data_IF_724754015713
#
_entry.id   IF_724754015713
#
_cell.length_a   1.000
_cell.length_b   1.000
_cell.length_c   1.000
_cell.angle_alpha   90.00
_cell.angle_beta   90.00
_cell.angle_gamma   90.00
#
_symmetry.space_group_name_H-M   'P 1'
#
loop_
_entity.id
_entity.type
_entity.pdbx_description
1 polymer ?
#
# COMPACT_ATOMS: atom_id res chain seq x y z
N UNK A 1 -14.46 -6.65 -17.31
CA UNK A 1 -14.95 -5.71 -16.43
C UNK A 1 -13.32 -4.76 -16.99
N UNK A 2 -14.36 -3.25 -17.07
CA UNK A 2 -13.70 -2.43 -17.60
C UNK A 2 -13.49 -0.47 -16.76
N UNK A 3 -12.70 -0.11 -16.37
CA UNK A 3 -12.10 0.98 -16.06
C UNK A 3 -11.28 1.75 -16.12
N UNK A 4 -11.49 3.34 -16.54
CA UNK A 4 -10.52 4.53 -16.41
C UNK A 4 -10.66 4.96 -15.60
N UNK A 5 -9.76 5.29 -15.22
CA UNK A 5 -8.64 5.96 -14.66
C UNK A 5 -8.52 7.62 -14.76
N UNK A 6 -8.87 8.67 -14.49
CA UNK A 6 -8.96 9.68 -14.80
C UNK A 6 -8.03 10.40 -14.04
N UNK A 7 -6.51 10.80 -14.33
CA UNK A 7 -5.66 11.23 -13.34
C UNK A 7 -5.73 12.93 -13.79
N UNK A 8 -6.02 13.49 -12.87
CA UNK A 8 -5.78 14.66 -12.67
C UNK A 8 -4.76 15.23 -11.43
N UNK A 9 -3.81 16.06 -12.83
CA UNK A 9 -2.17 16.28 -11.89
C UNK A 9 -1.92 17.55 -10.55
N UNK A 10 -1.94 17.27 -9.50
CA UNK A 10 -1.73 18.16 -8.14
C UNK A 10 -0.34 18.14 -8.22
N UNK A 11 0.21 19.90 -8.59
CA UNK A 11 1.50 20.53 -8.44
C UNK A 11 1.88 20.16 -7.03
N UNK A 12 0.80 21.15 -6.74
CA UNK A 12 0.57 21.80 -5.30
C UNK A 12 -0.77 21.39 -4.32
N UNK A 13 -0.72 21.73 -2.72
CA UNK A 13 -1.64 21.56 -2.01
C UNK A 13 -1.64 22.66 -1.01
N UNK A 14 -2.63 23.34 -0.76
CA UNK A 14 -2.85 24.43 -0.09
C UNK A 14 -3.76 24.80 0.94
N UNK A 15 -4.02 25.20 1.96
CA UNK A 15 -4.92 25.70 2.78
C UNK A 15 -5.78 27.17 2.12
N UNK A 16 -7.20 26.94 1.81
CA UNK A 16 -7.48 28.10 1.32
C UNK A 16 -8.99 27.89 1.92
N UNK A 17 -9.93 29.11 1.27
CA UNK A 17 -11.35 29.50 2.12
C UNK A 17 -12.26 27.96 1.54
N UNK A 18 -12.19 27.27 0.75
CA UNK A 18 -13.00 26.59 -0.46
C UNK A 18 -12.02 25.19 -0.81
N UNK A 19 -12.50 23.71 -0.35
CA UNK A 19 -12.08 22.94 -0.94
C UNK A 19 -12.35 22.36 -2.45
N UNK A 20 -11.40 22.69 -3.25
CA UNK A 20 -11.41 22.53 -4.73
C UNK A 20 -10.00 22.50 -5.33
N UNK A 21 -10.42 22.00 -6.78
CA UNK A 21 -9.04 22.05 -7.48
C UNK A 21 -8.80 23.14 -8.78
N UNK A 22 -7.81 24.03 -8.74
CA UNK A 22 -8.03 24.91 -9.67
C UNK A 22 -6.94 24.79 -10.50
N UNK A 23 -6.05 25.21 -11.88
CA UNK A 23 -4.87 25.02 -12.09
C UNK A 23 -3.71 23.99 -11.50
N UNK A 24 -3.95 23.15 -11.40
CA UNK A 24 -2.91 21.73 -10.65
C UNK A 24 -2.98 22.28 -9.09
N UNK A 25 -3.56 22.96 -8.77
CA UNK A 25 -3.40 23.38 -6.93
C UNK A 25 -4.53 22.71 -6.08
N UNK A 26 -4.68 21.66 -4.78
CA UNK A 26 -5.50 21.12 -4.39
C UNK A 26 -5.17 22.50 -2.82
N UNK A 27 -6.48 22.91 -3.33
CA UNK A 27 -7.28 23.59 -2.43
C UNK A 27 -7.95 23.01 -1.00
N UNK A 28 -7.80 23.20 0.09
CA UNK A 28 -8.00 22.61 1.33
C UNK A 28 -8.83 23.50 2.38
N UNK A 29 -10.04 23.48 2.44
CA UNK A 29 -10.42 24.18 3.68
C UNK A 29 -10.73 23.05 4.90
N UNK A 30 -9.81 24.15 5.87
CA UNK A 30 -9.74 23.34 7.18
C UNK A 30 -11.08 23.04 8.03
N UNK A 31 -11.66 23.95 7.84
CA UNK A 31 -13.26 23.80 8.80
C UNK A 31 -14.04 22.43 7.94
N UNK A 32 -13.95 23.24 6.64
CA UNK A 32 -15.32 21.80 6.08
C UNK A 32 -14.77 20.31 6.13
N UNK A 33 -12.96 20.07 5.87
CA UNK A 33 -12.24 19.33 6.72
C UNK A 33 -12.25 18.11 7.91
N UNK A 34 -12.15 19.25 9.03
CA UNK A 34 -12.39 19.10 10.23
C UNK A 34 -14.00 18.32 10.19
N UNK A 35 -15.25 19.16 9.45
CA UNK A 35 -16.21 18.62 9.97
C UNK A 35 -16.47 17.17 9.23
N UNK A 36 -15.65 16.74 8.28
CA UNK A 36 -16.24 15.69 7.26
C UNK A 36 -15.45 14.90 8.42
N UNK A 37 -14.29 14.90 9.01
CA UNK A 37 -13.60 14.03 9.78
C UNK A 37 -13.97 13.85 11.09
N UNK A 38 -14.56 14.48 11.46
CA UNK A 38 -14.99 14.32 12.77
C UNK A 38 -15.85 14.08 13.38
N UNK A 39 -16.50 13.59 14.88
CA UNK A 39 -17.82 12.91 15.00
C UNK A 39 -17.54 11.46 15.30
N UNK A 40 -16.32 10.86 15.69
CA UNK A 40 -15.52 9.30 16.10
C UNK A 40 -14.87 10.20 18.00
N UNK A 41 -15.90 9.82 19.29
CA UNK A 41 -15.43 9.71 20.28
C UNK A 41 -14.53 9.50 21.11
N UNK A 42 -13.66 8.75 20.47
CA UNK A 42 -12.54 8.28 20.81
C UNK A 42 -11.44 8.75 20.51
N UNK A 43 -11.39 9.96 19.66
CA UNK A 43 -10.74 10.72 19.16
C UNK A 43 -10.41 12.28 20.42
N UNK A 44 -9.51 12.08 20.52
CA UNK A 44 -9.36 13.92 21.35
C UNK A 44 -9.05 15.45 20.83
N UNK A 45 -8.69 15.16 19.67
CA UNK A 45 -8.51 16.09 18.91
C UNK A 45 -7.38 15.54 17.57
N UNK A 46 -8.38 16.26 16.44
CA UNK A 46 -7.66 16.50 14.73
C UNK A 46 -7.05 17.62 14.18
N UNK A 47 -5.75 17.69 13.87
CA UNK A 47 -5.19 18.80 13.27
C UNK A 47 -4.47 18.69 11.38
N UNK A 48 -4.30 19.65 11.20
CA UNK A 48 -3.69 19.61 9.39
C UNK A 48 -2.70 20.42 9.38
N UNK A 49 -1.34 19.74 8.93
CA UNK A 49 -0.46 20.59 8.30
C UNK A 49 -0.52 19.83 6.36
N UNK A 50 1.03 20.80 5.92
CA UNK A 50 0.89 20.06 4.47
C UNK A 50 2.09 20.46 4.33
N UNK A 51 3.01 18.54 3.53
CA UNK A 51 4.47 19.10 3.41
C UNK A 51 4.72 18.61 1.96
N UNK A 52 5.47 19.80 1.34
CA UNK A 52 5.56 19.16 -0.11
C UNK A 52 7.11 18.92 -0.38
N UNK A 53 6.53 18.32 -1.76
CA UNK A 53 8.45 18.22 -1.94
C UNK A 53 9.43 18.32 -2.14
N UNK A 54 10.82 18.49 -1.58
CA UNK A 54 11.78 19.43 -1.28
C UNK A 54 11.74 19.98 0.01
N UNK A 55 10.37 20.35 0.55
CA UNK A 55 10.35 21.41 1.59
C UNK A 55 11.40 20.54 3.07
N UNK A 56 12.00 20.91 3.93
CA UNK A 56 12.89 20.21 5.38
C UNK A 56 11.84 20.09 6.35
N UNK A 57 10.92 18.86 5.95
CA UNK A 57 9.35 18.52 6.99
C UNK A 57 10.16 17.32 7.10
N UNK A 58 10.10 16.48 8.10
CA UNK A 58 9.55 15.14 8.80
C UNK A 58 8.78 14.84 9.08
N UNK A 59 7.90 13.52 8.57
CA UNK A 59 6.79 13.00 9.10
C UNK A 59 7.13 12.05 9.96
N UNK A 60 6.37 11.72 11.14
CA UNK A 60 6.37 10.92 12.31
C UNK A 60 5.74 10.45 12.90
N UNK A 61 5.21 9.18 13.74
CA UNK A 61 4.71 8.43 13.11
C UNK A 61 4.18 8.46 11.53
N UNK A 62 4.63 7.89 10.72
CA UNK A 62 3.32 7.70 9.47
C UNK A 62 2.42 6.41 9.72
N UNK A 63 0.57 6.77 10.28
CA UNK A 63 0.49 5.29 10.11
C UNK A 63 -0.48 4.51 8.87
N UNK A 64 -0.58 6.09 7.70
CA UNK A 64 -0.86 5.15 6.46
C UNK A 64 -1.22 6.55 5.15
N UNK A 65 -0.88 6.13 3.85
CA UNK A 65 -0.79 7.24 3.12
C UNK A 65 -1.59 6.89 1.87
N UNK A 66 -2.92 7.88 1.32
CA UNK A 66 -3.92 7.26 0.38
C UNK A 66 -4.13 8.21 0.04
N UNK A 67 -4.37 7.74 -1.28
CA UNK A 67 -4.18 8.51 -2.77
C UNK A 67 -5.93 9.53 -2.64
N UNK A 68 -6.09 10.63 -2.59
CA UNK A 68 -8.02 10.83 -2.77
C UNK A 68 -7.96 10.97 -4.43
N UNK A 69 -8.97 10.33 -4.48
CA UNK A 69 -9.80 9.58 -5.47
C UNK A 69 -11.57 10.01 -5.41
N UNK A 70 -12.48 9.84 -6.45
CA UNK A 70 -13.71 9.69 -6.63
C UNK A 70 -14.51 8.79 -7.76
N UNK A 71 -15.24 8.15 -7.59
CA UNK A 71 -16.10 7.61 -8.63
C UNK A 71 -17.12 8.38 -9.66
N UNK A 72 -16.74 8.81 -10.55
CA UNK A 72 -17.38 9.41 -11.04
C UNK A 72 -18.81 9.24 -12.49
N UNK A 73 -18.47 7.49 -12.57
CA UNK A 73 -19.40 7.00 -13.80
C UNK A 73 -19.20 5.47 -13.27
N UNK A 74 -20.20 4.74 -13.37
CA UNK A 74 -20.17 3.61 -12.89
C UNK A 74 -20.51 3.03 -11.62
N UNK A 75 -21.26 1.60 -11.33
CA UNK A 75 -21.85 1.35 -9.83
C UNK A 75 -20.67 1.40 -8.89
N UNK A 76 -21.10 1.56 -7.85
CA UNK A 76 -20.30 1.75 -6.18
C UNK A 76 -19.26 3.20 -6.27
N UNK A 77 -18.64 2.89 -5.25
CA UNK A 77 -17.81 3.96 -4.84
C UNK A 77 -15.72 3.43 -3.88
N UNK A 78 -15.75 4.52 -3.72
CA UNK A 78 -14.12 4.45 -3.58
C UNK A 78 -14.01 3.76 -1.77
N UNK A 79 -13.86 2.66 -1.51
CA UNK A 79 -13.65 1.95 -0.55
C UNK A 79 -14.32 1.57 0.01
N UNK A 80 -15.18 0.56 -1.03
CA UNK A 80 -16.29 -0.10 -0.65
C UNK A 80 -16.67 -0.74 0.61
N UNK A 81 -17.44 -0.77 1.58
CA UNK A 81 -17.17 -1.55 3.17
C UNK A 81 -17.06 -0.51 4.19
N UNK A 82 -16.14 0.20 3.71
CA UNK A 82 -16.24 1.52 4.89
C UNK A 82 -16.58 3.06 4.18
N UNK A 83 -16.37 3.21 3.10
CA UNK A 83 -16.49 4.42 2.93
C UNK A 83 -18.32 4.49 1.98
N UNK A 84 -17.96 3.77 0.70
CA UNK A 84 -19.13 3.55 0.29
C UNK A 84 -20.18 2.30 0.38
N UNK A 85 -21.39 1.75 -0.01
CA UNK A 85 -21.78 0.26 0.27
C UNK A 85 -21.34 -0.39 -0.14
N UNK A 86 -21.08 -1.47 0.26
CA UNK A 86 -20.51 -2.98 -0.03
C UNK A 86 -21.12 -3.34 -1.72
N UNK A 87 -20.36 -2.81 -2.78
CA UNK A 87 -21.32 -3.26 -3.86
C UNK A 87 -19.47 -3.51 -4.73
N UNK A 88 -19.41 -4.46 -5.65
CA UNK A 88 -18.39 -4.76 -6.13
C UNK A 88 -18.11 -3.66 -7.24
N UNK A 89 -16.72 -2.92 -7.44
CA UNK A 89 -16.34 -2.10 -8.11
C UNK A 89 -15.28 -2.39 -9.02
N UNK A 90 -14.27 -1.48 -9.79
CA UNK A 90 -13.86 -1.76 -10.56
C UNK A 90 -14.34 -1.34 -12.04
N UNK A 91 -15.20 -0.88 -12.38
CA UNK A 91 -16.39 -0.75 -13.53
C UNK A 91 -16.44 0.83 -13.49
N UNK A 92 -16.15 1.21 -14.85
CA UNK A 92 -16.76 2.65 -14.84
C UNK A 92 -15.01 3.79 -15.24
N UNK A 93 -15.60 5.02 -14.20
CA UNK A 93 -14.80 6.07 -14.35
C UNK A 93 -14.39 6.56 -13.01
N UNK A 94 -12.82 6.32 -12.86
CA UNK A 94 -12.63 7.31 -11.43
C UNK A 94 -11.53 7.94 -11.34
N UNK A 95 -11.90 9.42 -10.51
CA UNK A 95 -10.90 10.56 -11.13
C UNK A 95 -10.14 10.06 -9.49
N UNK A 96 -8.73 10.78 -10.08
CA UNK A 96 -7.44 10.60 -9.25
C UNK A 96 -7.07 12.05 -8.67
N UNK A 97 -6.73 12.54 -7.99
CA UNK A 97 -5.69 13.84 -7.44
C UNK A 97 -4.45 13.03 -7.48
N UNK A 98 -3.77 12.70 -8.90
CA UNK A 98 -2.74 12.32 -9.12
C UNK A 98 -1.31 13.19 -8.61
N UNK A 99 -0.56 13.22 -7.19
CA UNK A 99 0.66 13.69 -6.81
C UNK A 99 0.19 14.14 -5.60
N UNK A 100 -1.30 14.13 -5.05
CA UNK A 100 -1.78 14.40 -3.63
C UNK A 100 -1.86 13.12 -2.67
N UNK A 101 -1.15 13.25 -1.79
CA UNK A 101 -1.67 12.15 -0.69
C UNK A 101 -2.27 12.64 0.18
N UNK A 102 -2.55 12.02 1.24
CA UNK A 102 -3.41 12.21 2.41
C UNK A 102 -2.28 11.04 3.32
N UNK A 103 -2.03 11.80 4.58
CA UNK A 103 -1.11 11.01 5.47
C UNK A 103 -1.83 11.11 6.81
N UNK A 104 -1.88 10.03 7.51
CA UNK A 104 -2.65 9.72 9.06
C UNK A 104 -1.13 9.88 9.58
N UNK A 105 -1.21 10.67 10.72
CA UNK A 105 -0.25 10.58 11.79
C UNK A 105 -0.96 10.89 13.07
N UNK A 106 0.34 11.15 14.12
CA UNK A 106 -0.45 11.39 15.69
C UNK A 106 0.30 10.11 16.46
N UNK A 107 0.13 9.88 17.75
CA UNK A 107 0.30 8.91 18.71
C UNK A 107 -0.42 7.62 18.17
N UNK A 108 0.18 6.60 17.71
CA UNK A 108 -0.33 5.66 16.86
C UNK A 108 0.57 4.22 17.88
N UNK A 109 -0.15 2.84 18.04
CA UNK A 109 -0.37 1.91 18.45
C UNK A 109 1.16 1.54 18.47
N UNK A 110 1.33 1.13 16.90
CA UNK A 110 2.07 -0.05 16.51
C UNK A 110 3.89 0.46 16.26
N UNK A 111 4.53 -0.05 16.76
CA UNK A 111 5.76 0.23 16.90
C UNK A 111 6.52 0.22 15.18
N UNK A 112 6.05 -0.29 14.60
CA UNK A 112 6.38 -0.90 13.01
C UNK A 112 5.99 0.24 12.31
N UNK A 113 5.31 1.93 12.89
CA UNK A 113 5.46 2.81 11.82
C UNK A 113 5.88 3.11 11.29
N UNK A 114 6.44 4.52 10.34
CA UNK A 114 7.53 4.79 9.23
C UNK A 114 7.97 6.20 9.71
N UNK A 115 8.62 6.71 8.69
CA UNK A 115 9.46 8.00 8.52
C UNK A 115 8.79 8.44 7.35
N UNK A 116 8.20 9.49 7.07
CA UNK A 116 8.51 10.48 5.86
C UNK A 116 9.45 11.75 5.77
N UNK A 117 10.58 11.82 5.12
CA UNK A 117 11.32 12.95 4.97
C UNK A 117 11.13 13.23 3.26
N UNK A 118 10.69 15.01 3.27
CA UNK A 118 10.24 15.68 2.69
C UNK A 118 11.37 15.87 1.56
N UNK A 119 13.05 16.08 2.01
CA UNK A 119 14.20 16.28 1.46
C UNK A 119 15.42 15.64 1.84
N UNK A 120 16.12 15.58 1.78
CA UNK A 120 17.44 14.95 2.45
C UNK A 120 17.32 13.12 1.92
N UNK A 121 18.42 12.44 2.77
CA UNK A 121 18.62 11.52 2.41
C UNK A 121 17.14 10.63 2.69
N UNK A 122 16.62 10.53 3.34
CA UNK A 122 15.16 10.18 3.67
C UNK A 122 14.49 10.08 2.28
N UNK A 123 14.07 11.54 1.59
CA UNK A 123 13.92 11.51 0.95
C UNK A 123 14.15 10.48 -0.57
N UNK A 124 15.48 10.19 -0.50
CA UNK A 124 15.91 9.11 -1.87
C UNK A 124 14.59 8.10 -1.82
N UNK A 125 14.28 7.40 -0.86
CA UNK A 125 13.74 6.20 -0.26
C UNK A 125 12.43 5.71 -0.11
N UNK A 126 11.90 6.94 0.24
CA UNK A 126 10.76 6.55 0.27
C UNK A 126 9.72 7.63 -0.86
N UNK A 127 8.82 7.05 -1.62
CA UNK A 127 8.33 7.36 -2.68
C UNK A 127 6.90 8.70 -2.41
N UNK A 128 6.54 9.00 -1.30
CA UNK A 128 5.85 10.01 -0.84
C UNK A 128 6.87 11.26 -0.26
N UNK A 129 8.11 11.35 -0.60
CA UNK A 129 8.29 12.48 -0.41
C UNK A 129 8.49 13.11 -1.82
N UNK A 130 8.14 12.90 -2.81
CA UNK A 130 7.32 13.28 -3.89
C UNK A 130 5.79 13.70 -4.49
N UNK A 131 5.32 13.33 -3.32
CA UNK A 131 3.43 13.64 -3.11
C UNK A 131 3.65 15.09 -2.45
N UNK A 132 2.51 15.85 -3.37
CA UNK A 132 2.05 17.16 -1.82
C UNK A 132 1.49 16.51 -1.06
N UNK A 133 1.56 16.25 0.43
CA UNK A 133 1.03 15.78 1.34
C UNK A 133 0.41 16.77 2.08
N UNK A 134 -1.32 16.09 2.47
CA UNK A 134 -1.79 16.69 3.45
C UNK A 134 -1.88 15.59 4.90
N UNK A 135 -1.39 16.37 5.81
CA UNK A 135 -1.00 15.20 6.77
C UNK A 135 -1.81 15.93 8.16
N UNK A 136 -2.36 14.15 8.46
CA UNK A 136 -3.18 14.69 9.51
C UNK A 136 -3.34 13.96 10.83
N UNK A 137 -3.36 15.23 11.85
CA UNK A 137 -2.40 14.86 13.09
C UNK A 137 -3.83 14.18 14.06
N UNK A 138 -3.81 12.84 14.33
CA UNK A 138 -5.22 12.33 15.29
C UNK A 138 -4.35 12.48 16.45
N UNK A 139 -4.76 12.39 17.71
CA UNK A 139 -4.38 12.11 19.00
C UNK A 139 -5.90 11.29 19.49
N UNK A 140 -5.97 10.29 19.92
CA UNK A 140 -6.50 9.61 20.80
C UNK A 140 -6.79 10.07 22.52
N UNK A 141 -8.01 9.89 22.94
CA UNK A 141 -8.15 9.98 24.09
C UNK A 141 -7.78 8.73 25.49
N UNK A 142 -7.08 8.98 26.37
CA UNK A 142 -6.65 8.31 26.92
C UNK A 142 -7.60 7.12 27.13
N UNK A 143 -6.78 6.07 27.40
CA UNK A 143 -7.53 4.42 27.84
C UNK A 143 -8.47 3.74 26.78
N UNK A 144 -8.50 4.41 25.21
CA UNK A 144 -8.74 4.17 24.53
C UNK A 144 -8.03 2.98 23.53
N UNK A 145 -8.51 1.62 23.42
CA UNK A 145 -8.52 0.38 23.26
C UNK A 145 -7.93 0.81 21.80
N UNK A 146 -6.18 -0.50 22.20
CA UNK A 146 -5.84 -0.24 20.52
C UNK A 146 -6.26 -0.42 19.45
N UNK A 147 -7.08 -1.60 19.44
CA UNK A 147 -8.00 -1.76 18.26
C UNK A 147 -8.93 -0.65 17.61
N UNK A 148 -9.33 -0.37 18.50
CA UNK A 148 -10.41 1.06 18.54
C UNK A 148 -9.75 1.86 18.07
N UNK A 149 -8.32 2.10 18.48
CA UNK A 149 -7.24 3.57 18.06
C UNK A 149 -7.05 3.40 16.76
N UNK A 150 -6.58 2.28 15.63
CA UNK A 150 -6.27 2.40 15.01
C UNK A 150 -7.58 2.09 13.97
N UNK A 151 -8.60 1.57 14.26
CA UNK A 151 -10.37 1.64 13.18
C UNK A 151 -10.50 3.33 13.46
N UNK A 152 -9.88 4.09 14.25
CA UNK A 152 -10.83 5.34 14.70
C UNK A 152 -9.45 6.29 13.36
N UNK A 153 -7.79 6.22 13.66
CA UNK A 153 -7.18 6.22 12.79
C UNK A 153 -7.54 6.48 11.49
N UNK A 154 -7.87 5.36 11.09
CA UNK A 154 -8.08 4.72 9.71
C UNK A 154 -9.16 5.26 9.20
N UNK A 155 -10.27 5.57 10.33
CA UNK A 155 -11.35 5.98 9.30
C UNK A 155 -11.38 7.57 9.30
N UNK A 156 -10.24 8.15 9.93
CA UNK A 156 -10.24 9.64 9.62
C UNK A 156 -9.57 9.64 8.31
N UNK A 157 -8.40 9.27 7.88
CA UNK A 157 -7.72 8.69 6.36
C UNK A 157 -8.71 8.59 5.67
N UNK A 158 -9.47 8.02 5.41
CA UNK A 158 -10.35 7.41 4.43
C UNK A 158 -11.59 8.18 4.16
N UNK A 159 -12.00 8.94 5.29
CA UNK A 159 -13.10 10.24 5.13
C UNK A 159 -11.90 11.22 4.40
N UNK A 160 -11.49 12.02 4.74
CA UNK A 160 -10.36 12.85 4.87
C UNK A 160 -9.85 12.47 3.46
N UNK A 161 -9.48 11.80 2.89
CA UNK A 161 -9.11 11.01 1.12
C UNK A 161 -10.36 11.06 0.05
N UNK A 162 -11.26 10.74 0.87
CA UNK A 162 -12.75 10.60 0.09
C UNK A 162 -13.37 12.32 -0.07
N UNK A 163 -13.68 12.51 1.00
CA UNK A 163 -13.97 14.21 1.13
C UNK A 163 -12.74 15.13 0.32
N UNK A 164 -11.60 15.10 -0.34
CA UNK A 164 -10.41 15.49 -0.76
C UNK A 164 -11.03 15.04 -2.50
N UNK A 165 -10.77 13.87 -2.70
CA UNK A 165 -11.30 13.43 -4.10
C UNK A 165 -12.28 13.91 -4.64
N UNK A 166 -13.40 14.54 -3.64
CA UNK A 166 -14.78 15.21 -4.53
C UNK A 166 -14.19 16.68 -5.35
N UNK A 167 -13.07 16.81 -4.63
CA UNK A 167 -12.35 18.04 -5.31
C UNK A 167 -12.10 18.37 -7.21
N UNK A 168 -12.03 16.88 -7.16
CA UNK A 168 -11.84 16.53 -8.94
C UNK A 168 -12.88 16.08 -9.34
N UNK A 169 -14.28 15.45 -9.17
CA UNK A 169 -15.16 15.41 -9.47
C UNK A 169 -15.69 16.09 -10.75
N UNK A 170 -16.05 17.05 -10.80
CA UNK A 170 -15.64 17.86 -12.29
C UNK A 170 -15.05 18.82 -12.85
N UNK A 171 -13.77 18.22 -12.59
CA UNK A 171 -12.21 18.67 -13.08
C UNK A 171 -11.99 17.15 -14.42
N UNK A 172 -12.07 18.15 -15.57
CA UNK A 172 -11.15 17.58 -16.47
C UNK A 172 -10.24 16.62 -16.51
N UNK A 173 -9.70 15.28 -16.69
CA UNK A 173 -8.63 14.78 -16.40
C UNK A 173 -7.46 14.89 -17.34
N UNK A 174 -6.08 15.20 -17.22
CA UNK A 174 -4.88 15.75 -17.79
C UNK A 174 -4.73 14.54 -18.73
N UNK A 175 -5.00 12.93 -18.00
CA UNK A 175 -4.55 11.43 -18.56
C UNK A 175 -5.89 10.76 -18.03
N UNK A 176 -6.37 9.90 -19.01
CA UNK A 176 -6.67 8.93 -19.01
C UNK A 176 -6.33 7.71 -19.32
N UNK A 177 -6.24 6.57 -18.30
CA UNK A 177 -5.40 5.28 -18.44
C UNK A 177 -6.84 4.13 -18.51
N UNK A 178 -7.27 3.43 -19.50
CA UNK A 178 -7.98 2.26 -19.67
C UNK A 178 -7.58 0.95 -18.85
N UNK A 179 -8.33 -0.19 -17.89
CA UNK A 179 -8.09 -1.31 -18.03
C UNK A 179 -8.74 -1.95 -18.04
N UNK A 180 -8.51 -3.04 -18.62
CA UNK A 180 -10.11 -4.00 -19.09
C UNK A 180 -9.04 -5.84 -18.90
N UNK A 181 -10.55 -6.46 -17.99
CA UNK A 181 -10.09 -7.95 -17.91
C UNK A 181 -11.63 -8.41 -18.13
N UNK A 182 -11.75 -9.46 -19.57
CA UNK A 182 -12.91 -9.99 -20.09
C UNK A 182 -13.09 -10.89 -18.53
N UNK A 183 -14.48 -11.33 -18.91
CA UNK A 183 -15.23 -12.70 -18.07
C UNK A 183 -13.45 -14.12 -18.31
N UNK A 184 -13.40 -14.82 -17.90
CA UNK A 184 -12.44 -15.50 -17.50
C UNK A 184 -12.29 -16.02 -19.28
N UNK A 185 -13.23 -16.79 -19.18
CA UNK A 185 -13.00 -17.92 -20.33
C UNK A 185 -13.36 -16.74 -22.05
N UNK A 186 -13.51 -15.51 -21.85
CA UNK A 186 -13.34 -14.75 -23.30
C UNK A 186 -11.63 -14.23 -23.00
N UNK A 187 -11.29 -14.08 -21.53
CA UNK A 187 -10.24 -13.74 -20.92
C UNK A 187 -8.94 -14.42 -21.89
N UNK A 188 -9.30 -15.95 -21.26
CA UNK A 188 -8.57 -17.09 -21.79
C UNK A 188 -8.23 -17.01 -23.64
N UNK A 189 -9.12 -17.03 -23.97
CA UNK A 189 -9.09 -16.65 -25.80
C UNK A 189 -8.63 -15.58 -26.26
N UNK A 190 -8.42 -14.53 -25.55
CA UNK A 190 -8.13 -13.47 -25.92
C UNK A 190 -7.14 -13.66 -26.88
N UNK A 191 -5.39 -13.66 -26.55
CA UNK A 191 -4.52 -13.76 -27.22
C UNK A 191 -3.92 -15.67 -26.82
N UNK A 192 -4.33 -16.33 -28.03
CA UNK A 192 -4.24 -18.07 -27.57
C UNK A 192 -2.77 -18.15 -27.64
N UNK A 193 -1.95 -17.80 -27.88
CA UNK A 193 -0.39 -17.48 -28.72
C UNK A 193 0.41 -17.46 -27.44
N UNK A 194 -0.24 -16.62 -26.55
CA UNK A 194 0.68 -15.90 -25.58
C UNK A 194 0.79 -16.85 -23.98
N UNK A 195 1.36 -17.13 -23.15
CA UNK A 195 1.52 -17.38 -22.06
C UNK A 195 0.18 -17.14 -20.94
N UNK A 196 0.23 -17.60 -20.42
CA UNK A 196 -1.70 -17.24 -19.42
C UNK A 196 -0.63 -16.79 -18.01
N UNK A 197 -1.06 -15.72 -17.48
CA UNK A 197 -0.29 -15.09 -16.28
C UNK A 197 -1.47 -14.97 -15.59
N UNK A 198 -1.31 -15.43 -14.00
CA UNK A 198 -1.49 -15.03 -13.15
C UNK A 198 -1.02 -14.31 -11.97
N UNK A 199 -1.57 -12.88 -11.16
CA UNK A 199 -0.80 -12.41 -9.66
C UNK A 199 -1.44 -13.20 -8.72
N UNK A 200 -0.41 -13.61 -8.02
CA UNK A 200 -0.76 -13.96 -6.76
C UNK A 200 -0.59 -12.80 -5.93
N UNK A 201 -1.39 -11.83 -5.09
CA UNK A 201 -1.38 -10.85 -4.52
C UNK A 201 -1.90 -11.58 -2.83
N UNK A 202 -0.47 -11.82 -2.01
CA UNK A 202 -0.38 -12.31 -0.56
C UNK A 202 -0.97 -10.28 -0.18
N UNK A 203 -1.42 -11.03 0.81
CA UNK A 203 -2.34 -9.62 1.85
C UNK A 203 -1.80 -9.69 3.59
N UNK A 204 -1.41 -8.95 4.04
CA UNK A 204 -1.01 -8.84 5.57
C UNK A 204 -2.32 -9.18 6.46
N UNK A 205 -2.14 -10.22 6.68
CA UNK A 205 -3.42 -11.21 7.93
C UNK A 205 -2.41 -12.01 8.89
N UNK A 206 -1.99 -11.33 9.77
CA UNK A 206 -0.95 -11.75 11.20
C UNK A 206 -1.99 -11.19 12.38
N UNK A 207 -2.65 -10.64 12.44
CA UNK A 207 -3.66 -9.84 13.55
C UNK A 207 -3.07 -9.07 14.48
N UNK A 208 -3.97 -8.49 15.36
CA UNK A 208 -3.07 -7.58 16.49
C UNK A 208 -2.48 -6.48 15.84
N UNK A 209 -3.29 -5.32 14.78
CA UNK A 209 -3.01 -4.57 14.18
C UNK A 209 -2.54 -4.63 12.53
N UNK A 210 -2.27 -5.87 12.20
CA UNK A 210 -1.30 -6.41 11.20
C UNK A 210 -2.78 -6.90 10.44
N UNK A 211 -4.01 -6.05 9.93
CA UNK A 211 -4.85 -6.34 8.92
C UNK A 211 -5.12 -5.54 7.75
N UNK A 212 -5.16 -6.37 6.36
CA UNK A 212 -5.56 -5.99 5.11
C UNK A 212 -6.91 -5.86 5.02
N UNK A 213 -7.67 -4.87 4.48
CA UNK A 213 -8.86 -5.52 4.47
C UNK A 213 -9.09 -5.52 2.70
N UNK A 214 -10.29 -6.19 2.56
CA UNK A 214 -10.85 -6.15 1.54
C UNK A 214 -12.37 -6.13 1.26
N UNK A 215 -13.27 -5.16 0.53
CA UNK A 215 -14.30 -4.91 1.12
C UNK A 215 -14.87 -4.52 2.14
N UNK A 216 -13.76 -4.12 2.79
CA UNK A 216 -14.05 -3.91 4.25
C UNK A 216 -14.48 -4.84 5.44
N UNK A 217 -13.91 -6.13 4.81
CA UNK A 217 -13.66 -6.71 5.89
C UNK A 217 -12.15 -7.57 5.99
N UNK A 218 -11.92 -7.90 7.25
CA UNK A 218 -10.73 -8.28 7.46
C UNK A 218 -10.25 -9.29 6.50
N UNK A 219 -9.04 -9.65 5.92
CA UNK A 219 -8.68 -10.10 4.86
C UNK A 219 -8.44 -11.98 5.68
N UNK A 220 -7.83 -12.04 6.57
CA UNK A 220 -8.17 -13.18 7.63
C UNK A 220 -8.88 -14.07 7.71
N UNK A 221 -10.56 -13.46 7.47
CA UNK A 221 -11.74 -14.00 7.84
C UNK A 221 -12.25 -14.61 6.16
N UNK A 222 -11.29 -14.78 4.87
CA UNK A 222 -11.67 -14.48 3.51
C UNK A 222 -10.82 -15.86 3.09
N UNK A 223 -10.83 -16.89 2.38
CA UNK A 223 -10.18 -18.02 1.79
C UNK A 223 -9.62 -17.37 0.34
N UNK A 224 -8.64 -17.47 0.09
CA UNK A 224 -7.68 -16.96 -1.06
C UNK A 224 -9.33 -17.39 -2.39
N UNK A 225 -9.06 -16.08 -3.06
CA UNK A 225 -10.46 -15.52 -3.52
C UNK A 225 -9.77 -14.97 -5.18
N UNK A 226 -10.24 -15.37 -6.20
CA UNK A 226 -10.29 -14.67 -7.39
C UNK A 226 -10.73 -12.80 -7.57
N UNK A 227 -10.48 -11.87 -7.72
CA UNK A 227 -10.52 -10.76 -8.31
C UNK A 227 -10.41 -10.39 -9.41
N UNK A 228 -11.05 -9.29 -10.14
CA UNK A 228 -10.57 -9.03 -11.29
C UNK A 228 -9.34 -7.44 -10.51
N UNK A 229 -8.19 -7.49 -11.63
CA UNK A 229 -7.55 -6.32 -10.74
C UNK A 229 -7.71 -4.77 -11.12
N UNK A 230 -8.73 -4.49 -12.01
CA UNK A 230 -9.43 -3.11 -11.45
C UNK A 230 -9.80 -2.49 -10.25
N UNK A 231 -10.51 -3.67 -9.64
CA UNK A 231 -11.30 -3.81 -8.40
C UNK A 231 -10.24 -3.33 -7.01
N UNK A 232 -9.10 -3.29 -7.78
CA UNK A 232 -8.12 -2.57 -6.53
C UNK A 232 -7.76 -0.99 -6.06
N UNK A 233 -8.11 -0.48 -7.91
CA UNK A 233 -7.94 0.65 -8.26
C UNK A 233 -9.41 1.62 -7.91
N UNK A 234 -10.21 0.57 -7.47
CA UNK A 234 -11.25 1.14 -6.69
C UNK A 234 -11.36 0.71 -4.89
N UNK A 235 -10.20 0.81 -4.79
CA UNK A 235 -10.07 0.92 -3.51
C UNK A 235 -10.59 -0.22 -2.58
N UNK A 236 -10.88 -1.99 -3.51
CA UNK A 236 -11.13 -2.79 -2.52
C UNK A 236 -10.57 -3.34 -1.92
N UNK A 237 -9.13 -3.38 -1.43
CA UNK A 237 -8.26 -3.54 -1.04
C UNK A 237 -7.63 -2.28 -0.48
N UNK A 238 -7.67 -2.22 0.71
CA UNK A 238 -7.09 -0.92 1.68
C UNK A 238 -6.14 -1.73 2.96
N UNK A 239 -5.26 -0.50 3.05
CA UNK A 239 -4.31 -1.16 4.45
C UNK A 239 -5.02 -0.45 5.55
N UNK A 240 -5.08 -1.70 6.07
CA UNK A 240 -5.10 -1.68 8.14
C UNK A 240 -4.04 -1.94 8.71
N UNK A 241 -2.38 -2.40 8.13
CA UNK A 241 -1.62 -3.40 9.11
C UNK A 241 -0.77 -2.29 9.69
N UNK A 242 -0.19 -2.88 10.70
CA UNK A 242 1.15 -2.29 11.36
C UNK A 242 2.18 -3.27 10.97
N UNK A 243 2.91 -3.30 9.90
CA UNK A 243 4.18 -3.90 9.49
C UNK A 243 5.07 -3.20 9.69
N UNK A 244 6.50 -3.23 8.87
CA UNK A 244 7.40 -2.83 9.19
C UNK A 244 7.79 -1.49 7.70
N UNK A 245 7.78 -0.61 8.55
CA UNK A 245 7.23 0.73 7.35
C UNK A 245 7.89 0.49 6.19
N UNK A 246 9.17 -0.04 5.37
CA UNK A 246 9.62 0.25 4.57
C UNK A 246 9.15 -1.25 3.54
N UNK A 247 8.52 -2.60 4.35
CA UNK A 247 7.85 -3.23 3.28
C UNK A 247 6.53 -3.30 3.30
N UNK A 248 5.42 -2.46 4.45
CA UNK A 248 4.17 -2.01 4.05
C UNK A 248 3.87 -1.65 2.57
N UNK A 249 2.75 -2.09 2.61
CA UNK A 249 1.84 -1.43 1.61
C UNK A 249 0.82 -0.29 2.17
N UNK A 250 1.05 0.97 2.14
CA UNK A 250 0.20 1.69 2.70
C UNK A 250 -1.09 1.17 1.36
N UNK A 251 -2.46 2.22 1.75
CA UNK A 251 -3.63 2.43 1.06
C UNK A 251 -3.62 3.04 -0.37
N UNK A 252 -2.36 3.81 -0.78
CA UNK A 252 -2.05 4.53 -1.57
C UNK A 252 -1.28 3.42 -2.50
N UNK A 253 -0.33 2.52 -2.20
CA UNK A 253 -0.03 1.30 -3.14
C UNK A 253 -0.51 0.85 -3.65
N UNK A 254 -1.51 -0.13 -2.76
CA UNK A 254 -2.87 -0.81 -3.06
C UNK A 254 -3.90 -0.13 -4.25
N UNK A 255 -3.83 1.16 -4.03
CA UNK A 255 -4.72 1.71 -5.23
C UNK A 255 -4.26 2.26 -6.14
N UNK A 256 -2.74 2.00 -6.30
CA UNK A 256 -1.89 2.46 -7.51
C UNK A 256 -0.85 0.82 -7.40
N UNK A 257 -1.38 0.13 -7.49
CA UNK A 257 -0.53 -1.71 -7.40
C UNK A 257 0.43 -1.87 -8.24
N UNK A 258 1.36 -1.38 -8.53
CA UNK A 258 2.42 -1.38 -10.07
C UNK A 258 2.80 -2.88 -10.39
N UNK A 259 2.79 -3.89 -9.75
CA UNK A 259 2.50 -5.03 -10.54
C UNK A 259 1.30 -5.15 -11.74
N UNK A 260 0.45 -5.00 -11.14
CA UNK A 260 -0.96 -4.64 -11.83
C UNK A 260 -0.86 -3.98 -13.03
N UNK A 261 -0.42 -2.85 -12.64
CA UNK A 261 0.10 -1.70 -13.82
C UNK A 261 0.79 -2.12 -14.98
N UNK A 262 2.14 -2.83 -14.47
CA UNK A 262 2.80 -3.39 -15.40
C UNK A 262 2.45 -4.89 -15.66
N UNK A 263 1.77 -5.63 -15.54
CA UNK A 263 1.01 -6.27 -15.83
C UNK A 263 0.01 -6.02 -17.21
N UNK A 264 -0.63 -4.96 -17.06
CA UNK A 264 -1.63 -3.95 -18.05
C UNK A 264 -0.75 -4.26 -19.03
N UNK A 265 0.21 -3.12 -18.94
CA UNK A 265 1.39 -2.43 -19.83
C UNK A 265 1.77 -3.83 -20.89
N UNK A 266 2.09 -4.62 -20.35
CA UNK A 266 2.61 -6.10 -20.83
C UNK A 266 1.40 -7.10 -21.58
N UNK A 267 0.41 -6.68 -21.15
CA UNK A 267 -1.20 -7.60 -21.64
C UNK A 267 -0.91 -7.70 -23.23
N UNK A 268 -1.29 -9.07 -23.56
CA UNK A 268 -1.30 -8.90 -25.05
C UNK A 268 0.12 -9.04 -25.80
N UNK A 269 1.55 -8.28 -25.43
CA UNK A 269 2.43 -8.46 -25.67
C UNK A 269 3.39 -9.46 -25.45
N UNK A 270 3.66 -10.28 -24.31
CA UNK A 270 4.68 -10.63 -23.70
C UNK A 270 3.59 -12.41 -23.08
N UNK A 271 2.43 -11.84 -22.42
CA UNK A 271 1.34 -12.76 -21.84
C UNK A 271 -0.23 -12.08 -22.09
N UNK A 272 -0.98 -13.43 -21.78
CA UNK A 272 -2.36 -13.12 -21.28
C UNK A 272 -2.41 -12.84 -19.74
N UNK A 273 -2.78 -11.69 -19.59
CA UNK A 273 -3.14 -11.71 -17.81
C UNK A 273 -4.68 -11.59 -17.41
N UNK A 274 -4.47 -12.84 -16.73
CA UNK A 274 -5.94 -13.24 -16.74
C UNK A 274 -6.53 -13.11 -15.42
N UNK A 275 -5.58 -12.10 -14.31
CA UNK A 275 -6.38 -11.53 -13.15
C UNK A 275 -5.46 -11.63 -11.79
N UNK A 276 -6.37 -11.42 -10.73
CA UNK A 276 -5.52 -12.05 -9.70
C UNK A 276 -5.92 -12.53 -8.69
N UNK A 277 -4.96 -13.69 -7.96
CA UNK A 277 -5.56 -14.14 -6.62
C UNK A 277 -5.33 -13.77 -5.49
N UNK A 278 -6.14 -13.22 -4.66
CA UNK A 278 -5.89 -12.53 -3.53
C UNK A 278 -5.85 -13.96 -2.50
N UNK A 279 -4.64 -13.79 -1.32
CA UNK A 279 -4.33 -14.58 -0.55
C UNK A 279 -3.89 -14.43 0.41
N UNK A 280 -3.53 -14.87 1.89
CA UNK A 280 -3.38 -14.59 3.36
C UNK A 280 -1.73 -14.84 3.31
N UNK A 281 -1.34 -14.16 4.45
CA UNK A 281 -0.33 -13.98 4.98
C UNK A 281 -0.72 -14.64 6.69
N UNK A 282 -0.48 -15.83 7.21
CA UNK A 282 -1.21 -16.29 7.87
C UNK A 282 -0.34 -16.73 8.95
N UNK A 283 -0.46 -16.44 10.47
CA UNK A 283 0.66 -16.84 11.63
C UNK A 283 0.90 -18.41 11.47
N UNK A 284 -0.74 -19.08 11.86
CA UNK A 284 -0.44 -20.48 12.22
C UNK A 284 -0.21 -21.21 10.59
N UNK A 285 0.62 -22.51 11.26
CA UNK A 285 0.87 -23.26 10.00
C UNK A 285 -0.44 -24.07 9.49
N UNK A 286 -1.24 -24.48 9.80
CA UNK A 286 -2.25 -24.99 9.32
C UNK A 286 -3.30 -24.34 8.51
N UNK A 287 -3.28 -22.98 8.89
CA UNK A 287 -3.95 -21.39 7.56
C UNK A 287 -3.02 -21.35 6.56
N UNK A 288 -1.96 -21.53 6.70
CA UNK A 288 -0.69 -21.28 5.64
C UNK A 288 -0.78 -22.50 4.99
N UNK A 289 -1.08 -23.49 5.64
CA UNK A 289 -1.44 -24.64 4.15
C UNK A 289 -2.43 -25.04 3.77
N UNK A 290 -3.66 -24.20 4.29
CA UNK A 290 -4.91 -24.31 3.77
C UNK A 290 -4.82 -23.34 2.83
N UNK A 291 -4.58 -21.75 2.82
CA UNK A 291 -4.46 -20.81 2.10
C UNK A 291 -3.51 -21.44 0.84
N UNK A 292 -1.62 -21.41 1.04
CA UNK A 292 -1.35 -22.24 0.02
C UNK A 292 -1.71 -23.12 -0.86
N UNK A 293 -2.53 -24.07 -0.62
CA UNK A 293 -3.89 -24.86 -1.17
C UNK A 293 -4.31 -24.69 -2.12
N UNK A 294 -5.30 -23.50 -1.44
CA UNK A 294 -6.08 -22.83 -1.81
C UNK A 294 -5.72 -22.33 -2.79
N UNK A 295 -5.01 -20.87 -2.78
CA UNK A 295 -4.22 -20.77 -4.12
C UNK A 295 -3.84 -21.44 -5.37
N UNK A 296 -3.13 -22.86 -5.14
CA UNK A 296 -2.13 -22.73 -5.78
C UNK A 296 -3.17 -23.92 -7.09
N UNK A 297 -4.59 -24.41 -5.71
CA UNK A 297 -5.94 -25.18 -7.02
C UNK A 297 -6.58 -24.12 -7.84
N UNK A 298 -6.52 -22.43 -7.01
CA UNK A 298 -7.17 -21.82 -7.42
C UNK A 298 -6.32 -21.39 -9.13
N UNK A 299 -5.06 -21.25 -9.12
CA UNK A 299 -4.51 -20.80 -10.27
C UNK A 299 -4.20 -21.89 -10.94
N UNK A 300 -4.09 -22.74 -10.65
CA UNK A 300 -4.55 -24.38 -11.57
C UNK A 300 -5.60 -24.39 -12.43
N UNK A 301 -6.51 -24.02 -11.57
CA UNK A 301 -8.40 -23.99 -12.32
C UNK A 301 -8.21 -22.79 -13.41
N UNK A 302 -7.65 -21.74 -13.21
CA UNK A 302 -7.55 -20.85 -13.97
C UNK A 302 -6.99 -20.90 -15.13
N UNK A 303 -6.42 -21.79 -15.32
CA UNK A 303 -5.25 -22.06 -16.47
C UNK A 303 -3.83 -21.41 -16.66
N UNK A 304 -3.61 -20.95 -15.38
CA UNK A 304 -2.20 -20.46 -15.53
C UNK A 304 -1.01 -21.13 -16.16
N UNK A 305 -0.56 -20.06 -16.35
CA UNK A 305 1.12 -21.33 -16.98
C UNK A 305 2.41 -20.05 -16.16
N UNK A 306 2.77 -19.27 -15.81
CA UNK A 306 3.08 -18.70 -14.97
C UNK A 306 2.48 -17.72 -14.08
N UNK A 307 3.28 -17.55 -12.65
CA UNK A 307 2.89 -16.59 -11.73
C UNK A 307 3.56 -15.69 -11.55
N UNK A 308 3.07 -14.60 -10.98
CA UNK A 308 3.88 -13.10 -10.00
C UNK A 308 3.25 -13.73 -8.61
N UNK A 309 4.36 -13.57 -7.32
CA UNK A 309 3.59 -13.59 -6.20
C UNK A 309 4.98 -12.70 -5.54
N UNK A 310 3.77 -11.98 -4.49
CA UNK A 310 4.10 -10.99 -4.36
C UNK A 310 3.95 -10.81 -2.28
N UNK A 311 4.55 -10.91 -1.47
CA UNK A 311 4.50 -10.35 -0.20
C UNK A 311 4.23 -9.08 0.51
N UNK A 312 3.77 -8.83 1.67
CA UNK A 312 4.43 -7.75 2.34
C UNK A 312 4.49 -7.88 4.09
N UNK A 313 6.11 -7.70 3.94
CA UNK A 313 6.16 -7.61 5.21
C UNK A 313 7.31 -8.60 5.52
N UNK A 314 8.01 -8.84 6.27
CA UNK A 314 8.81 -9.95 6.13
C UNK A 314 8.77 -11.14 7.41
N UNK A 315 9.86 -12.31 7.58
CA UNK A 315 9.81 -12.92 8.57
C UNK A 315 8.69 -14.40 8.61
N UNK A 316 8.06 -13.57 8.84
CA UNK A 316 6.44 -14.73 8.85
C UNK A 316 5.87 -15.06 7.30
N UNK A 317 5.64 -14.06 6.68
CA UNK A 317 5.26 -13.74 5.36
C UNK A 317 5.90 -14.74 4.64
N UNK A 318 7.62 -14.66 4.03
CA UNK A 318 8.61 -15.29 3.87
C UNK A 318 8.26 -17.03 3.46
N UNK A 319 7.04 -17.63 5.03
CA UNK A 319 7.13 -18.77 4.80
C UNK A 319 5.62 -19.31 4.25
N UNK A 320 4.74 -17.96 3.59
CA UNK A 320 3.98 -18.34 2.93
C UNK A 320 3.72 -17.81 1.44
N UNK A 321 5.05 -17.51 1.50
CA UNK A 321 5.77 -17.15 -0.27
C UNK A 321 6.34 -18.32 -0.50
N UNK A 322 7.07 -18.79 0.44
CA UNK A 322 7.69 -20.31 -0.04
C UNK A 322 6.91 -21.37 -0.11
N UNK A 323 5.64 -21.47 0.68
CA UNK A 323 5.37 -22.64 0.44
C UNK A 323 3.55 -22.27 -0.45
N UNK A 324 3.58 -20.95 -1.11
CA UNK A 324 2.72 -20.68 -2.60
C UNK A 324 3.82 -21.09 -3.73
N UNK A 325 4.97 -20.85 -3.76
CA UNK A 325 6.10 -20.98 -4.53
C UNK A 325 6.35 -22.78 -4.74
N UNK A 326 6.20 -23.35 -3.78
CA UNK A 326 6.46 -24.65 -3.50
C UNK A 326 5.00 -25.64 -4.32
N UNK A 327 4.10 -24.84 -3.74
CA UNK A 327 2.70 -25.75 -4.58
C UNK A 327 2.59 -25.30 -5.99
N UNK A 328 2.63 -24.24 -5.95
CA UNK A 328 2.25 -23.87 -7.52
C UNK A 328 3.42 -24.47 -8.20
N UNK A 329 4.74 -24.68 -8.27
CA UNK A 329 5.51 -25.63 -8.85
C UNK A 329 4.92 -26.76 -9.01
N UNK A 330 5.01 -27.20 -8.09
CA UNK A 330 3.94 -28.62 -8.09
C UNK A 330 3.42 -28.98 -8.96
N UNK A 331 2.44 -28.23 -9.95
CA UNK A 331 1.56 -27.84 -10.59
C UNK A 331 2.20 -27.97 -12.03
N UNK A 332 3.34 -27.72 -11.82
CA UNK A 332 4.23 -27.38 -12.92
C UNK A 332 3.84 -26.02 -13.77
N UNK A 333 3.82 -25.16 -13.04
CA UNK A 333 2.74 -23.59 -13.30
C UNK A 333 4.41 -22.90 -12.85
N UNK A 334 5.41 -22.14 -13.78
CA UNK A 334 6.27 -21.23 -13.26
C UNK A 334 5.85 -20.28 -11.97
N UNK A 335 7.19 -19.98 -11.21
CA UNK A 335 7.10 -18.74 -10.31
C UNK A 335 8.14 -17.91 -10.54
N UNK A 336 7.28 -16.80 -10.42
CA UNK A 336 8.36 -15.10 -9.45
C UNK A 336 7.95 -14.60 -8.46
N UNK A 337 9.01 -14.82 -7.76
CA UNK A 337 9.03 -14.36 -6.79
C UNK A 337 9.36 -12.75 -6.60
N UNK A 338 8.37 -11.62 -5.65
CA UNK A 338 9.11 -10.20 -5.53
C UNK A 338 8.53 -10.24 -3.98
N UNK A 339 9.50 -9.81 -3.51
CA UNK A 339 10.08 -9.81 -1.60
C UNK A 339 11.04 -8.36 -1.42
N UNK A 340 11.60 -8.52 -0.38
CA UNK A 340 12.30 -7.61 0.54
C UNK A 340 13.60 -8.69 0.79
N UNK A 341 14.66 -8.17 1.65
CA UNK A 341 15.77 -9.06 2.22
C UNK A 341 16.05 -8.29 3.63
N UNK A 342 16.47 -8.69 4.64
CA UNK A 342 16.48 -8.70 5.89
C UNK A 342 17.69 -9.58 6.28
N UNK A 343 18.61 -9.27 5.34
CA UNK A 343 20.14 -9.86 5.68
C UNK A 343 21.16 -8.66 6.54
N UNK A 344 21.05 -8.72 7.35
CA UNK A 344 21.47 -7.25 8.44
C UNK A 344 22.00 -6.44 7.81
N UNK A 345 22.82 -5.70 8.50
CA UNK A 345 23.31 -4.06 8.92
C UNK A 345 24.73 -4.50 7.43
N UNK A 346 25.31 -5.42 7.60
CA UNK A 346 26.60 -5.39 6.10
C UNK A 346 26.14 -6.59 4.77
N UNK A 347 24.46 -6.86 4.67
CA UNK A 347 24.48 -7.83 4.36
C UNK A 347 24.92 -8.80 4.03
N UNK A 348 25.07 -9.67 4.88
CA UNK A 348 26.05 -11.33 4.99
C UNK A 348 24.98 -12.64 5.95
N UNK A 349 23.47 -11.63 6.17
CA UNK A 349 22.81 -12.62 6.72
C UNK A 349 21.55 -13.43 5.68
N UNK A 350 21.40 -14.78 6.20
CA UNK A 350 20.52 -14.84 5.11
C UNK A 350 18.98 -13.99 5.03
N UNK A 351 18.67 -13.77 3.70
CA UNK A 351 17.90 -12.73 3.64
C UNK A 351 16.64 -13.08 3.66
N UNK A 352 16.43 -13.89 3.76
CA UNK A 352 14.82 -14.73 4.48
C UNK A 352 14.91 -15.50 5.13
N UNK A 353 13.91 -15.41 6.14
CA UNK A 353 13.72 -16.54 6.85
C UNK A 353 12.98 -17.82 6.44
N UNK A 354 12.49 -18.25 5.15
CA UNK A 354 12.30 -19.98 4.42
C UNK A 354 12.66 -19.31 2.79
N UNK A 355 13.32 -20.57 2.80
CA UNK A 355 13.92 -20.30 1.44
C UNK A 355 13.45 -21.96 0.14
N UNK A 356 13.55 -21.86 -0.89
CA UNK A 356 13.31 -22.83 -1.91
C UNK A 356 14.11 -22.96 -3.03
N UNK A 357 14.87 -23.61 -3.73
CA UNK A 357 15.16 -23.81 -5.20
C UNK A 357 14.04 -23.70 -6.09
N UNK A 358 12.95 -24.26 -5.97
CA UNK A 358 12.04 -24.28 -7.12
C UNK A 358 11.13 -22.57 -7.35
N UNK A 359 11.79 -21.83 -7.14
CA UNK A 359 11.43 -20.74 -7.68
C UNK A 359 12.08 -20.37 -9.28
N UNK A 360 11.22 -19.69 -10.49
CA UNK A 360 12.07 -19.59 -11.41
C UNK A 360 12.76 -17.96 -11.45
N UNK A 361 12.02 -17.27 -10.71
CA UNK A 361 13.29 -16.22 -10.43
C UNK A 361 12.43 -15.72 -9.37
N UNK A 362 13.33 -14.38 -8.52
CA UNK A 362 13.53 -13.30 -7.00
C UNK A 362 13.59 -12.30 -7.80
N UNK A 363 12.76 -11.71 -7.50
CA UNK A 363 12.88 -9.80 -7.44
C UNK A 363 12.93 -9.22 -6.24
N UNK A 364 14.03 -8.64 -5.57
CA UNK A 364 14.28 -8.08 -4.73
C UNK A 364 13.81 -6.53 -4.27
N UNK A 365 13.39 -6.13 -3.47
CA UNK A 365 13.31 -4.46 -2.80
C UNK A 365 14.28 -3.99 -2.24
N UNK A 366 15.73 -4.65 -2.12
CA UNK A 366 17.11 -4.65 -1.58
C UNK A 366 16.72 -5.10 0.10
N UNK A 367 18.17 -4.56 0.72
CA UNK A 367 18.12 -4.79 2.21
C UNK A 367 17.42 -4.06 2.85
N UNK A 368 17.21 -3.92 3.88
CA UNK A 368 15.94 -3.34 4.87
C UNK A 368 16.62 -2.78 6.30
N UNK A 369 17.63 -3.83 6.46
CA UNK A 369 18.67 -3.08 7.72
C UNK A 369 19.91 -1.92 7.04
N UNK A 370 19.84 -2.08 5.63
CA UNK A 370 20.94 -1.01 5.60
C UNK A 370 21.11 0.39 6.77
N UNK A 371 21.65 0.32 7.27
CA UNK A 371 22.09 1.25 8.26
C UNK A 371 22.61 2.98 7.74
N UNK A 372 21.34 3.63 7.78
CA UNK A 372 21.06 5.11 7.40
C UNK A 372 21.39 5.91 8.44
N UNK A 373 21.87 7.71 8.01
CA UNK A 373 21.42 8.97 8.83
C UNK A 373 20.72 9.43 8.08
N UNK A 374 19.40 10.00 8.53
CA UNK A 374 18.42 10.59 8.12
C UNK A 374 19.09 11.87 9.20
N UNK A 375 18.82 13.77 7.86
CA UNK A 375 19.60 15.08 8.70
C UNK A 375 18.41 15.24 9.73
N UNK A 376 18.27 16.37 10.76
CA UNK A 376 17.18 17.23 11.38
C UNK A 376 16.86 18.22 9.98
N UNK A 377 15.07 17.66 10.28
CA UNK A 377 14.83 18.42 9.36
C UNK A 377 14.29 20.26 10.64
N UNK A 378 13.75 21.12 10.00
CA UNK A 378 13.44 22.22 10.18
C UNK A 378 12.41 22.58 10.91
N UNK A 379 11.23 21.03 10.18
CA UNK A 379 9.72 20.92 11.06
C UNK A 379 9.71 19.43 10.74
N UNK A 380 9.25 19.00 11.94
CA UNK A 380 8.30 17.84 12.11
C UNK A 380 7.08 17.64 12.38
N UNK A 381 6.63 16.74 11.94
CA UNK A 381 4.88 16.52 12.03
C UNK A 381 4.66 15.38 12.46
N UNK A 382 4.45 15.31 13.99
CA UNK A 382 4.23 14.23 14.94
C UNK A 382 4.88 13.87 15.67
N UNK A 383 5.23 12.84 16.15
CA UNK A 383 5.92 12.62 17.47
C UNK A 383 7.47 11.94 17.59
N UNK A 384 8.10 12.69 16.95
CA UNK A 384 9.57 12.40 16.69
C UNK A 384 10.49 11.10 17.67
N UNK A 385 9.75 11.13 18.64
CA UNK A 385 10.76 10.61 20.14
C UNK A 385 10.32 8.79 19.47
N UNK A 386 9.28 8.12 19.25
CA UNK A 386 9.25 7.40 18.59
C UNK A 386 10.07 6.80 17.59
N UNK A 387 11.05 7.55 17.13
CA UNK A 387 12.67 7.20 15.78
C UNK A 387 12.99 6.27 17.23
N UNK A 388 12.77 6.25 18.23
CA UNK A 388 14.35 5.42 19.40
C UNK A 388 13.70 3.99 19.79
N UNK A 389 12.13 3.63 19.24
CA UNK A 389 11.53 2.71 19.38
C UNK A 389 10.94 1.70 18.36
N UNK A 390 10.73 2.62 17.50
CA UNK A 390 10.08 1.69 15.93
C UNK A 390 11.06 0.71 15.45
N UNK A 391 10.74 0.11 14.60
CA UNK A 391 11.07 -1.15 14.24
C UNK A 391 12.10 -0.71 12.79
N UNK A 392 13.60 -1.04 12.93
CA UNK A 392 14.97 -0.42 12.13
C UNK A 392 15.39 0.74 13.48
N UNK A 393 14.82 1.41 14.72
CA UNK A 393 15.34 2.17 14.98
C UNK A 393 15.49 1.54 16.53
N UNK A 394 16.32 2.51 17.44
CA UNK A 394 16.87 1.76 18.75
C UNK A 394 17.28 2.53 19.86
N UNK A 395 17.07 2.24 20.96
CA UNK A 395 17.51 3.30 21.81
C UNK A 395 18.54 4.62 21.69
N UNK A 396 18.12 5.99 21.33
CA UNK A 396 19.76 6.52 21.17
C UNK A 396 19.35 6.95 19.29
N UNK A 397 18.72 5.97 18.88
CA UNK A 397 18.11 6.85 16.89
C UNK A 397 17.75 8.03 16.66
N UNK A 398 17.24 8.60 17.48
CA UNK A 398 17.11 9.80 17.78
C UNK A 398 18.02 10.95 18.87
N UNK A 399 18.90 11.93 17.55
CA UNK A 399 20.15 12.62 18.53
C UNK A 399 19.72 13.74 18.83
N UNK A 400 20.65 14.28 19.54
CA UNK A 400 20.39 15.61 20.76
C UNK A 400 20.24 16.91 19.20
N UNK A 401 21.00 16.59 18.01
CA UNK A 401 20.91 17.52 17.30
C UNK A 401 19.35 17.34 16.02
N UNK A 402 18.46 16.23 16.60
CA UNK A 402 17.23 16.41 15.69
C UNK A 402 17.83 15.38 14.64
N UNK A 403 18.93 14.89 14.56
CA UNK A 403 19.04 13.80 13.45
C UNK A 403 18.71 12.44 13.90
N UNK A 404 18.69 11.44 12.82
CA UNK A 404 18.21 10.08 12.86
C UNK A 404 18.89 8.91 12.66
N UNK A 405 19.53 8.07 12.97
CA UNK A 405 20.52 7.22 12.52
C UNK A 405 19.51 5.74 13.30
N UNK A 406 19.31 4.90 12.22
CA UNK A 406 18.59 3.96 12.07
C UNK A 406 18.44 3.17 10.69
N UNK A 407 18.49 1.92 10.62
CA UNK A 407 17.60 0.71 9.47
C UNK A 407 16.97 1.53 9.00
N UNK A 408 17.64 1.38 7.39
CA UNK A 408 16.30 1.68 6.26
C UNK A 408 15.23 1.78 6.77
N UNK A 409 14.45 0.46 7.09
CA UNK A 409 13.23 -0.10 7.73
C UNK A 409 12.03 1.26 8.15
N UNK A 410 12.64 2.19 8.84
CA UNK A 410 12.12 3.25 9.49
C UNK A 410 11.46 3.78 8.22
N UNK A 411 11.77 4.07 6.58
CA UNK A 411 11.15 5.08 5.87
C UNK A 411 9.97 4.11 4.99
N UNK A 412 9.11 4.84 5.52
CA UNK A 412 7.70 4.28 4.92
C UNK A 412 7.64 4.05 3.54
N UNK A 413 8.14 2.58 3.19
CA UNK A 413 7.94 2.15 1.66
C UNK A 413 9.29 1.91 0.53
N UNK A 414 10.20 1.91 1.83
CA UNK A 414 11.58 2.02 1.50
C UNK A 414 11.84 0.90 0.52
N UNK A 415 11.65 -0.65 0.70
CA UNK A 415 11.77 -1.70 0.07
C UNK A 415 10.60 -2.68 -0.21
N UNK A 416 9.38 -1.95 -0.93
CA UNK A 416 8.07 -2.33 -1.29
C UNK A 416 8.68 -3.70 -2.18
N UNK A 417 7.59 -4.69 -1.46
CA UNK A 417 7.31 -5.33 -2.17
C UNK A 417 6.52 -6.03 -3.33
N UNK A 418 6.44 -4.70 -3.88
CA UNK A 418 6.02 -5.01 -4.86
C UNK A 418 5.91 -4.02 -5.95
N UNK A 419 7.39 -3.44 -5.60
CA UNK A 419 8.47 -2.77 -6.33
C UNK A 419 7.69 -1.33 -6.86
N UNK A 420 6.82 -0.67 -5.80
CA UNK A 420 6.51 0.53 -5.47
C UNK A 420 7.77 1.68 -5.08
N UNK A 421 8.81 1.00 -4.89
CA UNK A 421 9.92 1.96 -4.41
C UNK A 421 10.65 2.33 -5.27
N UNK A 422 12.33 2.60 -5.01
CA UNK A 422 13.27 2.87 -6.03
C UNK A 422 14.89 2.14 -6.03
N UNK A 423 14.46 1.12 -5.10
CA UNK A 423 15.72 -0.48 -4.88
C UNK A 423 15.21 -1.43 -5.61
N UNK A 424 16.10 -2.05 -6.68
CA UNK A 424 16.20 -3.43 -6.94
C UNK A 424 17.18 -3.97 -7.33
N UNK A 425 17.35 -5.43 -6.21
CA UNK A 425 18.13 -6.11 -6.90
C UNK A 425 17.72 -7.57 -7.51
N UNK A 426 18.28 -8.12 -8.13
CA UNK A 426 17.83 -8.90 -9.22
C UNK A 426 18.85 -10.33 -9.48
N UNK A 427 18.59 -11.75 -9.41
CA UNK A 427 19.17 -13.12 -9.63
C UNK A 427 18.21 -13.60 -10.49
N UNK A 428 18.93 -14.70 -10.89
CA UNK A 428 18.41 -15.62 -12.49
C UNK A 428 18.61 -17.00 -11.89
#
# INVERSE_FOLDING_TARGET
MRLEIGNIFIKDVQFGPETKVQNGVLYVNKEELLQEVSGDERIQSIDFDIARPGEEVRIIPVKDVIEPRVKVEGKGGIFPGFMSKVDTVGSGRTHVLKGAAVVTTGKIVGFQEGIIDMAGEGAKYTPFSKTNNLVIIVEPKEGVLQHDHEQAVRMVGFKAATYLGKAGKNVEPDEVKTFETLPLLEQVKQYPDLPKVVYVYMLQTQGLLHDTYVYGVDAKKIIPTFIYPTEVFDGAVVSGNCVSACDKNPTYVHLNQPIIEDLYSRHGKDYNFLGCVITNENVYLADKERSSSMTAKLVEFLGAEAVIISEEGFGNPDADLVMNCNKITEKGIKTVLVTDEYAGQDGSSQSLADSTPKGDAIVTGGNANEVITLPPMKRVIGHPEVANIIAGGYLGSLREDGSINAEIQVITGATSEVGFNYLTAKGY
#
